data_IF_329829383730
#
_entry.id   IF_329829383730
#
_cell.length_a   1.000
_cell.length_b   1.000
_cell.length_c   1.000
_cell.angle_alpha   90.00
_cell.angle_beta   90.00
_cell.angle_gamma   90.00
#
_symmetry.space_group_name_H-M   'P 1'
#
loop_
_entity.id
_entity.type
_entity.pdbx_description
1 polymer ?
#
# COMPACT_ATOMS: atom_id res chain seq x y z
N UNK A 1 -3.42 47.40 44.92
CA UNK A 1 -3.78 48.16 43.61
C UNK A 1 -4.68 46.97 43.22
N UNK A 2 -6.26 46.87 43.33
CA UNK A 2 -6.91 45.82 42.90
C UNK A 2 -7.07 46.60 41.31
N UNK A 3 -7.29 45.52 40.38
CA UNK A 3 -7.47 45.64 38.89
C UNK A 3 -8.95 45.39 39.14
N UNK A 4 -10.00 46.06 38.33
CA UNK A 4 -11.62 45.83 38.33
C UNK A 4 -11.80 44.58 37.76
N UNK A 5 -12.80 43.87 38.26
CA UNK A 5 -13.27 42.39 38.16
C UNK A 5 -13.32 42.15 36.73
N UNK A 6 -14.33 43.64 36.37
CA UNK A 6 -14.78 43.85 34.75
C UNK A 6 -13.52 43.61 33.54
N UNK A 7 -12.76 43.99 33.67
CA UNK A 7 -11.13 43.50 32.84
C UNK A 7 -10.81 42.07 32.93
N UNK A 8 -10.58 41.44 33.73
CA UNK A 8 -10.94 39.60 34.22
C UNK A 8 -11.82 39.40 33.22
N UNK A 9 -12.82 39.12 33.30
CA UNK A 9 -13.50 38.94 32.89
C UNK A 9 -13.77 38.79 30.93
N UNK A 10 -13.19 39.99 30.31
CA UNK A 10 -13.21 39.92 29.09
C UNK A 10 -11.87 39.29 28.61
N UNK A 11 -10.85 38.97 29.73
CA UNK A 11 -9.05 38.23 28.80
C UNK A 11 -9.98 36.99 28.68
N UNK A 12 -10.59 36.32 30.38
CA UNK A 12 -10.72 35.20 30.05
C UNK A 12 -11.80 34.53 28.93
N UNK A 13 -12.81 35.69 28.31
CA UNK A 13 -13.87 35.06 27.51
C UNK A 13 -12.85 35.18 26.20
N UNK A 14 -12.13 36.35 25.80
CA UNK A 14 -11.25 36.27 24.86
C UNK A 14 -10.38 34.99 24.67
N UNK A 15 -9.68 34.25 25.88
CA UNK A 15 -8.94 33.29 25.44
C UNK A 15 -9.88 31.93 25.67
N UNK A 16 -11.07 31.67 26.17
CA UNK A 16 -11.67 30.69 25.77
C UNK A 16 -12.00 30.46 24.25
N UNK A 17 -12.50 31.92 23.85
CA UNK A 17 -12.95 31.88 22.22
C UNK A 17 -11.83 31.57 21.35
N UNK A 18 -10.77 31.84 21.77
CA UNK A 18 -9.27 31.43 20.93
C UNK A 18 -9.43 29.94 20.98
N UNK A 19 -9.23 29.19 22.19
CA UNK A 19 -8.81 28.16 22.36
C UNK A 19 -10.32 27.21 22.16
N UNK A 20 -11.39 28.00 21.89
CA UNK A 20 -12.18 26.96 20.95
C UNK A 20 -12.26 27.02 19.25
N UNK A 21 -11.94 28.00 19.13
CA UNK A 21 -11.38 28.62 17.84
C UNK A 21 -10.20 27.18 16.86
N UNK A 22 -9.31 27.31 17.95
CA UNK A 22 -7.66 26.41 17.77
C UNK A 22 -8.34 25.00 17.86
N UNK A 23 -9.57 24.21 18.73
CA UNK A 23 -9.56 22.92 18.54
C UNK A 23 -10.42 22.42 17.48
N UNK A 24 -11.34 23.73 17.03
CA UNK A 24 -12.39 23.43 15.78
C UNK A 24 -11.50 23.49 14.66
N UNK A 25 -10.67 24.34 14.11
CA UNK A 25 -9.46 24.12 13.43
C UNK A 25 -8.26 23.15 13.48
N UNK A 26 -8.44 22.34 14.69
CA UNK A 26 -7.14 21.29 14.78
C UNK A 26 -8.11 19.81 14.39
N UNK A 27 -9.66 20.37 14.39
CA UNK A 27 -10.56 18.76 14.19
C UNK A 27 -10.53 19.02 12.65
N UNK A 28 -11.07 19.68 11.99
CA UNK A 28 -10.86 19.98 10.67
C UNK A 28 -9.66 20.08 9.56
N UNK A 29 -8.30 19.74 10.38
CA UNK A 29 -7.34 19.65 10.02
C UNK A 29 -6.81 18.16 9.80
N UNK A 30 -7.38 17.54 10.72
CA UNK A 30 -7.29 16.25 10.71
C UNK A 30 -7.59 15.94 9.40
N UNK A 31 -7.42 14.88 8.10
CA UNK A 31 -8.00 14.06 7.78
C UNK A 31 -8.96 13.04 8.13
N UNK A 32 -9.93 12.98 8.46
CA UNK A 32 -11.07 11.85 8.81
C UNK A 32 -10.60 10.59 8.69
N UNK A 33 -10.31 9.95 10.02
CA UNK A 33 -10.01 8.58 10.26
C UNK A 33 -10.37 7.62 9.12
N UNK A 34 -11.59 8.18 9.20
CA UNK A 34 -12.52 7.22 7.71
C UNK A 34 -11.74 6.59 6.66
N UNK A 35 -11.11 8.26 6.08
CA UNK A 35 -10.86 8.20 4.70
C UNK A 35 -8.99 7.45 4.86
N UNK A 36 -8.59 8.03 6.14
CA UNK A 36 -7.32 6.77 5.99
C UNK A 36 -7.85 5.52 6.11
N UNK A 37 -8.50 4.93 6.87
CA UNK A 37 -8.86 3.17 6.88
C UNK A 37 -9.42 2.90 5.69
N UNK A 38 -9.97 3.69 5.00
CA UNK A 38 -10.44 3.86 3.47
C UNK A 38 -9.39 2.73 2.54
N UNK A 39 -8.26 3.67 2.65
CA UNK A 39 -7.06 3.79 1.62
C UNK A 39 -6.29 2.98 2.10
N UNK A 40 -5.64 2.13 3.64
CA UNK A 40 -5.64 1.05 3.97
C UNK A 40 -5.92 0.11 3.44
N UNK A 41 -7.40 -0.36 3.61
CA UNK A 41 -8.09 -1.36 3.31
C UNK A 41 -7.95 -1.75 1.45
N UNK A 42 -8.37 -0.59 1.38
CA UNK A 42 -8.03 -0.30 -0.67
C UNK A 42 -6.49 -0.80 -0.87
N UNK A 43 -5.51 -0.01 -0.22
CA UNK A 43 -3.76 -0.88 -0.51
C UNK A 43 -3.94 -2.20 -0.16
N UNK A 44 -4.66 -2.95 0.72
CA UNK A 44 -4.43 -4.42 1.20
C UNK A 44 -5.15 -5.37 0.11
N UNK A 45 -6.27 -4.68 0.12
CA UNK A 45 -7.50 -5.45 -1.11
C UNK A 45 -6.78 -5.71 -2.23
N UNK A 46 -5.83 -4.37 -2.32
CA UNK A 46 -4.77 -4.33 -3.85
C UNK A 46 -3.53 -4.84 -4.14
N UNK A 47 -2.76 -5.60 -2.69
CA UNK A 47 -1.67 -6.38 -2.72
C UNK A 47 -2.48 -7.53 -2.66
N UNK A 48 -2.85 -8.04 -2.19
CA UNK A 48 -4.10 -9.06 -2.03
C UNK A 48 -4.25 -9.89 -3.60
N UNK A 49 -4.66 -9.15 -3.97
CA UNK A 49 -5.56 -9.22 -5.76
C UNK A 49 -4.07 -9.18 -6.38
N UNK A 50 -3.49 -8.37 -6.51
CA UNK A 50 -1.63 -8.85 -7.28
C UNK A 50 -1.23 -9.77 -6.80
N UNK A 51 -0.89 -10.57 -5.55
CA UNK A 51 -0.33 -11.34 -5.17
C UNK A 51 -1.41 -13.22 -5.73
N UNK A 52 -2.98 -12.74 -5.59
CA UNK A 52 -3.69 -14.03 -6.57
C UNK A 52 -3.67 -14.22 -7.66
N UNK A 53 -2.99 -13.07 -7.94
CA UNK A 53 -3.50 -12.94 -9.88
C UNK A 53 -1.60 -13.83 -9.86
N UNK A 54 -0.60 -13.41 -9.71
CA UNK A 54 0.62 -13.89 -9.87
C UNK A 54 0.70 -15.21 -9.47
N UNK A 55 0.04 -15.71 -8.61
CA UNK A 55 -0.44 -17.02 -8.28
C UNK A 55 -0.86 -18.10 -9.53
N UNK A 56 -2.35 -17.22 -9.48
CA UNK A 56 -3.38 -17.68 -10.40
C UNK A 56 -2.31 -17.90 -12.04
N UNK A 57 -1.62 -16.75 -12.51
CA UNK A 57 -1.05 -16.46 -13.31
C UNK A 57 0.17 -18.19 -13.55
N UNK A 58 1.30 -18.23 -12.28
CA UNK A 58 1.79 -19.38 -12.47
C UNK A 58 1.29 -20.40 -12.29
N UNK A 59 0.51 -20.75 -11.84
CA UNK A 59 -0.73 -21.91 -11.79
C UNK A 59 -0.82 -22.12 -13.41
N UNK A 60 -1.42 -21.51 -14.03
CA UNK A 60 -1.56 -21.53 -15.41
C UNK A 60 -0.89 -21.80 -16.04
N UNK A 61 0.16 -21.58 -16.54
CA UNK A 61 1.97 -21.72 -16.78
C UNK A 61 2.15 -22.89 -16.77
N UNK A 62 1.83 -23.18 -15.14
CA UNK A 62 2.56 -24.70 -14.87
C UNK A 62 1.91 -26.07 -15.50
N UNK A 63 0.31 -25.71 -15.21
CA UNK A 63 -0.42 -26.94 -16.14
C UNK A 63 -0.89 -26.83 -17.36
N UNK A 64 -0.74 -25.69 -18.44
CA UNK A 64 -1.19 -25.13 -19.56
C UNK A 64 0.24 -25.66 -20.92
N UNK A 65 -0.39 -26.29 -21.77
CA UNK A 65 0.95 -26.42 -22.81
C UNK A 65 1.29 -25.21 -23.47
N UNK A 66 2.60 -24.76 -23.45
CA UNK A 66 3.21 -23.29 -23.92
C UNK A 66 2.57 -22.59 -24.68
N UNK A 67 1.84 -23.16 -25.36
CA UNK A 67 1.10 -22.62 -27.11
C UNK A 67 -0.41 -22.09 -26.17
N UNK A 68 -0.85 -22.92 -25.29
CA UNK A 68 -2.24 -22.43 -24.95
C UNK A 68 -2.24 -21.22 -23.57
N UNK A 69 -0.90 -21.28 -23.14
CA UNK A 69 -0.61 -20.42 -22.43
C UNK A 69 -0.52 -19.21 -23.30
N UNK A 70 0.45 -19.03 -24.04
CA UNK A 70 0.69 -17.96 -25.39
C UNK A 70 -0.75 -17.28 -25.79
N UNK A 71 -1.39 -18.44 -25.97
CA UNK A 71 -2.41 -17.88 -26.64
C UNK A 71 -3.45 -16.99 -25.58
N UNK A 72 -3.75 -17.63 -24.35
CA UNK A 72 -4.48 -17.06 -23.44
C UNK A 72 -3.67 -15.63 -22.25
N UNK A 73 -2.31 -15.57 -22.70
CA UNK A 73 -2.00 -14.22 -22.59
C UNK A 73 -2.18 -13.07 -23.06
N UNK A 74 -2.26 -12.93 -24.63
CA UNK A 74 -2.88 -12.61 -25.76
C UNK A 74 -4.10 -12.18 -25.61
N UNK A 75 -4.78 -13.08 -25.78
CA UNK A 75 -6.41 -12.68 -25.48
C UNK A 75 -6.74 -11.91 -24.54
N UNK A 76 -6.17 -11.88 -23.52
CA UNK A 76 -6.24 -10.85 -21.84
C UNK A 76 -5.54 -9.89 -22.19
N UNK A 77 -4.54 -9.61 -23.14
CA UNK A 77 -3.84 -8.41 -23.32
C UNK A 77 -2.22 -8.03 -22.22
N UNK A 78 -1.93 -9.64 -22.21
CA UNK A 78 -0.87 -9.73 -20.64
C UNK A 78 0.58 -10.46 -21.50
N UNK A 79 0.75 -10.49 -22.76
CA UNK A 79 1.70 -10.71 -23.40
C UNK A 79 2.89 -9.72 -23.18
N UNK A 80 3.90 -10.13 -22.63
CA UNK A 80 5.06 -9.26 -22.01
C UNK A 80 4.59 -8.86 -20.50
N UNK A 81 3.67 -8.38 -20.17
CA UNK A 81 3.45 -7.87 -18.72
C UNK A 81 3.70 -8.82 -17.88
N UNK A 82 3.15 -10.27 -17.88
CA UNK A 82 3.00 -11.24 -16.87
C UNK A 82 4.39 -12.01 -15.97
N UNK A 83 5.50 -11.53 -16.67
CA UNK A 83 6.74 -11.74 -16.59
C UNK A 83 7.10 -11.02 -14.85
N UNK A 84 6.41 -10.07 -14.52
CA UNK A 84 6.44 -9.31 -13.46
C UNK A 84 5.94 -10.14 -11.82
N UNK A 85 4.81 -10.40 -12.70
CA UNK A 85 3.74 -11.59 -11.52
C UNK A 85 4.46 -12.64 -11.63
N UNK A 86 5.00 -13.36 -12.73
CA UNK A 86 5.24 -14.66 -12.36
C UNK A 86 6.99 -14.24 -11.49
N UNK A 87 7.71 -13.12 -10.90
CA UNK A 87 8.46 -12.92 -10.57
C UNK A 87 7.93 -13.04 -8.99
N UNK A 88 6.79 -12.12 -8.89
CA UNK A 88 6.32 -12.13 -7.55
C UNK A 88 5.76 -13.59 -6.82
N UNK A 89 5.16 -14.12 -7.87
CA UNK A 89 4.61 -15.88 -7.48
C UNK A 89 5.92 -16.25 -7.06
N UNK A 90 7.07 -16.69 -7.49
CA UNK A 90 8.22 -16.96 -7.75
C UNK A 90 9.36 -16.61 -6.41
N UNK A 91 8.83 -15.39 -5.68
CA UNK A 91 9.34 -15.06 -4.79
C UNK A 91 8.85 -14.71 -3.35
N UNK A 92 7.52 -15.05 -3.82
CA UNK A 92 6.62 -14.64 -2.35
C UNK A 92 5.33 -16.17 -2.50
N UNK A 93 5.89 -17.05 -3.49
CA UNK A 93 4.42 -18.29 -3.18
C UNK A 93 4.33 -18.86 -2.34
N UNK A 94 5.75 -19.22 -1.56
CA UNK A 94 5.16 -19.71 0.21
C UNK A 94 4.20 -18.90 1.29
N UNK A 95 3.81 -17.95 0.70
CA UNK A 95 3.24 -17.26 1.84
C UNK A 95 2.04 -17.46 0.89
N UNK A 96 0.55 -17.05 1.74
CA UNK A 96 -0.37 -16.97 1.20
C UNK A 96 -0.53 -14.92 1.10
N UNK A 97 -1.09 -14.69 0.19
CA UNK A 97 -1.69 -13.29 -0.46
C UNK A 97 -2.15 -12.33 0.89
N UNK A 98 -3.06 -13.26 2.02
CA UNK A 98 -3.02 -12.73 3.03
C UNK A 98 -2.09 -12.21 4.13
N UNK A 99 -1.03 -13.09 4.52
CA UNK A 99 0.47 -12.93 4.98
C UNK A 99 0.62 -11.48 4.32
N UNK A 100 0.87 -11.05 2.94
CA UNK A 100 1.53 -9.86 2.79
C UNK A 100 0.43 -9.01 2.69
N UNK A 101 -1.09 -8.85 2.68
CA UNK A 101 -1.81 -7.64 2.67
C UNK A 101 -1.64 -6.58 3.30
N UNK A 102 -0.62 -6.75 4.03
CA UNK A 102 -0.56 -5.33 5.04
C UNK A 102 0.72 -4.52 4.33
N UNK A 103 1.93 -4.99 3.34
CA UNK A 103 2.61 -4.55 2.55
C UNK A 103 2.19 -4.31 1.52
N UNK A 104 2.53 -2.54 1.16
CA UNK A 104 2.54 -1.91 0.17
C UNK A 104 2.73 -2.50 -1.76
N UNK A 105 2.49 -2.75 -2.48
CA UNK A 105 2.42 -3.39 -3.99
C UNK A 105 3.40 -2.88 -4.15
N UNK A 106 4.47 -1.50 -4.31
CA UNK A 106 5.28 -1.42 -4.72
C UNK A 106 6.39 -1.49 -3.75
N UNK A 107 6.34 -2.01 -2.72
CA UNK A 107 7.19 -2.41 -1.89
C UNK A 107 7.49 -3.72 -1.95
N UNK A 108 6.43 -4.30 -2.11
CA UNK A 108 6.98 -5.95 -3.08
C UNK A 108 7.86 -5.74 -4.30
N UNK A 109 7.53 -5.28 -4.83
CA UNK A 109 7.99 -4.89 -6.27
C UNK A 109 9.68 -4.43 -5.86
N UNK A 110 9.75 -3.67 -5.20
CA UNK A 110 11.13 -2.90 -4.68
C UNK A 110 11.82 -4.14 -4.18
N UNK A 111 11.40 -5.04 -3.01
CA UNK A 111 11.83 -5.96 -2.66
C UNK A 111 12.48 -7.09 -3.38
N UNK A 112 11.18 -7.54 -4.59
CA UNK A 112 12.21 -8.19 -5.41
C UNK A 112 13.73 -7.96 -6.41
N UNK A 113 13.13 -6.09 -6.79
CA UNK A 113 14.59 -5.77 -7.45
C UNK A 113 15.71 -5.88 -6.38
N UNK A 114 15.44 -5.17 -5.31
CA UNK A 114 17.08 -5.51 -4.27
C UNK A 114 17.47 -7.28 -4.23
N UNK A 115 16.75 -8.02 -4.60
CA UNK A 115 16.70 -9.53 -3.96
C UNK A 115 17.72 -10.15 -5.62
N UNK A 116 17.00 -9.52 -6.78
CA UNK A 116 17.51 -9.80 -7.96
C UNK A 116 19.08 -8.97 -8.19
N UNK A 117 18.60 -7.86 -7.78
CA UNK A 117 20.48 -7.39 -7.95
C UNK A 117 21.27 -8.00 -7.02
N UNK A 118 21.20 -8.18 -5.65
CA UNK A 118 21.95 -9.30 -5.01
C UNK A 118 22.73 -10.14 -5.56
N UNK A 119 21.13 -11.21 -6.09
CA UNK A 119 21.97 -12.66 -6.52
C UNK A 119 22.78 -11.88 -7.80
N UNK A 120 22.80 -11.56 -9.01
CA UNK A 120 23.09 -11.07 -9.62
C UNK A 120 25.14 -10.46 -9.69
N UNK A 121 24.70 -10.37 -8.70
CA UNK A 121 26.13 -9.55 -7.87
C UNK A 121 27.42 -10.84 -7.80
N UNK A 122 26.31 -11.59 -6.69
CA UNK A 122 26.75 -12.72 -6.46
C UNK A 122 27.40 -13.62 -7.55
N UNK A 123 27.12 -13.99 -8.92
CA UNK A 123 27.57 -15.33 -9.78
C UNK A 123 28.09 -13.89 -10.84
N UNK A 124 28.68 -12.80 -10.57
CA UNK A 124 29.60 -11.96 -11.44
C UNK A 124 30.75 -12.47 -10.72
N UNK A 125 31.10 -12.09 -9.37
CA UNK A 125 32.21 -12.21 -9.15
C UNK A 125 32.66 -14.30 -8.39
N UNK A 126 31.96 -15.13 -8.66
CA UNK A 126 32.00 -16.06 -9.22
C UNK A 126 32.50 -16.39 -10.61
#
# INVERSE_FOLDING_TARGET
>A
MTIPTAITLDYQAIAQLELEDYIEQQAEARAPLSNINFSIQALSAATETILDHALSLASEKQTRSRSSYRQLLKDHGWDGEEKKYLKMASAFGSFSPQDLAQIEPNTLFTALASVMRYTKLKYKYL
#
